data_IF_918918161060
#
_entry.id   IF_918918161060
#
_cell.length_a   1.000
_cell.length_b   1.000
_cell.length_c   1.000
_cell.angle_alpha   90.00
_cell.angle_beta   90.00
_cell.angle_gamma   90.00
#
_symmetry.space_group_name_H-M   'P 1'
#
loop_
_entity.id
_entity.type
_entity.pdbx_description
1 polymer ?
#
# COMPACT_ATOMS: atom_id res chain seq x y z
N UNK A 1 -26.61 20.60 -22.29
CA UNK A 1 -26.33 20.60 -20.88
C UNK A 1 -25.88 19.46 -20.29
N UNK A 2 -26.91 18.46 -20.06
CA UNK A 2 -27.04 16.93 -19.25
C UNK A 2 -26.13 16.26 -19.85
N UNK A 3 -25.54 16.36 -21.21
CA UNK A 3 -24.41 15.33 -21.39
C UNK A 3 -22.79 15.97 -21.15
N UNK A 4 -22.85 17.01 -19.92
CA UNK A 4 -21.62 17.15 -19.81
C UNK A 4 -21.02 16.62 -18.35
N UNK A 5 -22.69 16.70 -17.00
CA UNK A 5 -22.60 16.30 -16.18
C UNK A 5 -22.77 14.64 -16.46
N UNK A 6 -23.12 14.02 -17.64
CA UNK A 6 -22.85 12.65 -17.34
C UNK A 6 -21.42 11.96 -17.57
N UNK A 7 -20.78 13.16 -18.18
CA UNK A 7 -18.82 12.53 -18.47
C UNK A 7 -18.58 13.14 -17.15
N UNK A 8 -18.69 14.37 -16.06
CA UNK A 8 -18.18 14.26 -15.36
C UNK A 8 -18.50 13.15 -14.19
N UNK A 9 -19.72 12.65 -14.24
CA UNK A 9 -19.94 11.86 -12.83
C UNK A 9 -19.36 10.42 -13.55
N UNK A 10 -19.46 10.08 -14.42
CA UNK A 10 -18.24 9.03 -15.13
C UNK A 10 -16.86 9.06 -14.64
N UNK A 11 -16.34 10.46 -14.46
CA UNK A 11 -15.20 10.52 -14.82
C UNK A 11 -14.90 10.40 -13.04
N UNK A 12 -15.55 10.73 -12.35
CA UNK A 12 -15.61 10.79 -10.82
C UNK A 12 -15.72 9.54 -10.23
N UNK A 13 -16.66 8.31 -11.21
CA UNK A 13 -16.99 7.60 -10.57
C UNK A 13 -15.26 6.17 -10.76
N UNK A 14 -14.86 6.70 -12.15
CA UNK A 14 -13.54 5.81 -12.31
C UNK A 14 -12.54 6.69 -11.10
N UNK A 15 -12.36 7.60 -10.27
CA UNK A 15 -11.51 8.37 -9.74
C UNK A 15 -12.02 7.68 -8.35
N UNK A 16 -13.57 7.77 -7.93
CA UNK A 16 -13.61 7.15 -6.96
C UNK A 16 -14.17 5.57 -6.69
N UNK A 17 -13.62 4.63 -8.26
CA UNK A 17 -13.45 3.33 -7.97
C UNK A 17 -11.77 3.31 -7.80
N UNK A 18 -11.13 3.89 -8.44
CA UNK A 18 -9.65 4.09 -8.36
C UNK A 18 -9.09 4.32 -6.83
N UNK A 19 -9.74 5.25 -6.23
CA UNK A 19 -9.56 5.68 -4.54
C UNK A 19 -10.33 4.44 -3.93
N UNK A 20 -11.39 4.34 -3.84
CA UNK A 20 -12.01 2.94 -3.01
C UNK A 20 -11.07 1.40 -3.09
N UNK A 21 -10.36 1.55 -4.75
CA UNK A 21 -9.83 -0.10 -4.59
C UNK A 21 -7.98 0.22 -3.85
N UNK A 22 -7.69 1.58 -4.23
CA UNK A 22 -6.80 1.94 -3.26
C UNK A 22 -6.62 2.00 -1.89
N UNK A 23 -7.85 2.48 -1.36
CA UNK A 23 -8.42 2.99 0.28
C UNK A 23 -9.15 1.12 0.86
N UNK A 24 -8.96 0.62 -0.11
CA UNK A 24 -9.80 -1.14 -0.05
C UNK A 24 -8.34 -1.94 -0.58
N UNK A 25 -7.53 -1.43 -0.54
CA UNK A 25 -6.02 -2.44 -0.36
C UNK A 25 -6.76 -2.99 1.25
N UNK A 26 -7.18 -4.05 0.99
CA UNK A 26 -7.40 -5.24 2.26
C UNK A 26 -6.33 -5.14 3.18
N UNK A 27 -5.26 -4.80 2.73
CA UNK A 27 -4.00 -5.34 2.69
C UNK A 27 -3.29 -4.14 3.61
N UNK A 28 -3.10 -3.02 3.37
CA UNK A 28 -2.95 -1.67 3.81
C UNK A 28 -3.09 -1.34 5.07
N UNK A 29 -4.27 -1.58 5.97
CA UNK A 29 -4.82 -1.54 6.98
C UNK A 29 -3.68 -1.89 7.90
N UNK A 30 -4.17 -3.43 7.91
CA UNK A 30 -3.16 -4.63 8.45
C UNK A 30 -2.05 -4.84 8.30
N UNK A 31 -1.18 -4.03 7.03
CA UNK A 31 0.16 -4.00 6.96
C UNK A 31 1.26 -2.91 8.26
N UNK A 32 0.18 -1.75 7.98
CA UNK A 32 0.17 -0.62 8.89
C UNK A 32 0.23 -1.32 10.37
N UNK A 33 -0.72 -1.69 10.59
CA UNK A 33 -0.82 -2.66 12.23
C UNK A 33 0.24 -3.22 12.84
N UNK A 34 0.28 -4.42 11.60
CA UNK A 34 2.46 -4.87 11.53
C UNK A 34 3.00 -4.29 11.83
N UNK A 35 3.08 -2.96 11.38
CA UNK A 35 4.33 -2.31 11.34
C UNK A 35 4.26 -1.41 13.05
N UNK A 36 3.37 -0.95 13.32
CA UNK A 36 3.39 -0.46 14.39
C UNK A 36 3.48 -1.66 15.65
N UNK A 37 2.83 -2.96 15.75
CA UNK A 37 3.15 -3.90 16.18
C UNK A 37 4.42 -4.28 16.36
N UNK A 38 5.39 -3.92 15.66
CA UNK A 38 7.05 -4.33 15.69
C UNK A 38 7.88 -3.14 16.27
N UNK A 39 6.89 -1.73 17.55
CA UNK A 39 7.15 -1.47 17.76
C UNK A 39 8.17 -0.13 17.60
N UNK A 40 8.81 -0.04 16.62
CA UNK A 40 9.98 0.82 16.04
C UNK A 40 9.67 1.98 15.72
N UNK A 41 8.81 1.95 15.01
CA UNK A 41 8.30 2.87 13.95
C UNK A 41 7.14 3.97 14.29
N UNK A 42 6.85 4.98 14.18
CA UNK A 42 5.73 5.90 14.29
C UNK A 42 4.77 5.68 13.47
N UNK A 43 3.24 6.57 13.77
CA UNK A 43 2.29 6.08 12.93
C UNK A 43 2.48 6.40 11.66
N UNK A 44 2.87 8.20 11.30
CA UNK A 44 2.72 8.58 10.43
C UNK A 44 4.50 7.64 9.46
N UNK A 45 5.19 6.92 10.05
CA UNK A 45 6.59 6.08 9.59
C UNK A 45 5.63 4.92 8.76
N UNK A 46 4.66 4.06 9.82
CA UNK A 46 3.89 2.70 9.10
C UNK A 46 3.23 3.42 8.18
N UNK A 47 2.28 4.81 7.91
CA UNK A 47 1.76 4.94 6.82
C UNK A 47 2.70 5.15 5.60
N UNK A 48 3.76 6.30 5.95
CA UNK A 48 4.21 6.07 4.73
C UNK A 48 5.16 4.99 4.43
N UNK A 49 5.52 3.94 5.16
CA UNK A 49 6.00 2.95 4.75
C UNK A 49 4.96 2.13 4.14
N UNK A 50 3.27 2.20 4.25
CA UNK A 50 2.48 0.95 3.80
C UNK A 50 1.96 2.24 2.52
N UNK A 51 2.12 2.98 2.06
CA UNK A 51 1.59 3.63 0.84
C UNK A 51 3.09 3.18 0.05
N UNK A 52 4.13 3.29 0.33
CA UNK A 52 5.49 2.50 -0.11
C UNK A 52 5.57 1.66 -0.83
N UNK A 53 5.04 0.36 0.20
CA UNK A 53 4.94 -0.90 -0.48
C UNK A 53 3.64 -1.39 -1.14
N UNK A 54 2.47 -0.45 -1.06
CA UNK A 54 1.51 -0.78 -2.16
C UNK A 54 1.28 -0.05 -3.57
N UNK A 55 2.63 0.81 -3.70
CA UNK A 55 2.97 1.20 -4.47
C UNK A 55 3.86 0.34 -5.22
N UNK A 56 4.56 -0.47 -4.91
CA UNK A 56 5.68 -1.60 -5.66
C UNK A 56 5.17 -2.93 -5.62
N UNK A 57 4.43 -3.15 -4.76
CA UNK A 57 3.96 -4.66 -4.80
C UNK A 57 2.24 -4.29 -4.76
N UNK A 58 1.88 -5.05 -5.35
CA UNK A 58 0.14 -5.59 -5.34
C UNK A 58 -0.81 -6.21 -4.35
N UNK A 59 -1.59 -5.88 -3.65
CA UNK A 59 -2.15 -6.20 -2.60
C UNK A 59 -2.27 -8.00 -2.64
N UNK A 60 -2.32 -8.68 -3.33
CA UNK A 60 -1.53 -9.95 -3.31
C UNK A 60 -0.52 -10.21 -2.39
N UNK A 61 0.69 -9.51 -3.12
CA UNK A 61 2.18 -9.70 -3.03
C UNK A 61 1.68 -9.30 -1.76
N UNK A 62 1.01 -8.41 -1.46
CA UNK A 62 1.46 -7.66 0.09
C UNK A 62 0.94 -8.89 1.23
N UNK A 63 -0.16 -8.95 0.57
CA UNK A 63 -1.25 -10.85 0.92
C UNK A 63 0.10 -11.86 1.52
N UNK A 64 1.05 -12.10 0.30
CA UNK A 64 1.49 -13.00 0.80
C UNK A 64 2.72 -13.16 1.40
N UNK A 65 3.51 -11.51 1.67
CA UNK A 65 3.91 -11.11 2.60
C UNK A 65 3.73 -11.21 4.16
N UNK A 66 2.90 -10.79 4.02
CA UNK A 66 2.30 -10.87 5.49
C UNK A 66 1.49 -12.42 6.13
N UNK A 67 1.59 -13.42 5.19
CA UNK A 67 0.98 -14.39 5.36
C UNK A 67 2.78 -15.27 5.59
N UNK A 68 3.67 -14.59 5.38
CA UNK A 68 5.08 -15.44 5.07
C UNK A 68 5.16 -16.78 4.03
N UNK A 69 4.24 -16.54 3.01
CA UNK A 69 3.82 -17.29 2.34
C UNK A 69 4.87 -17.28 0.85
N UNK A 70 5.80 -16.12 1.05
CA UNK A 70 6.95 -15.72 0.22
C UNK A 70 7.86 -17.53 0.17
N UNK A 71 7.82 -18.08 -0.94
CA UNK A 71 9.01 -18.89 -1.28
C UNK A 71 9.83 -18.84 -1.96
N UNK A 72 9.87 -17.66 -2.99
CA UNK A 72 10.90 -17.31 -3.52
C UNK A 72 11.86 -16.87 -2.98
N UNK A 73 12.90 -17.00 -2.65
CA UNK A 73 14.10 -16.54 -2.45
C UNK A 73 14.55 -14.93 -2.73
N UNK A 74 14.29 -14.48 -3.89
CA UNK A 74 14.33 -13.55 -5.12
C UNK A 74 13.02 -12.68 -4.81
N UNK A 75 11.90 -12.93 -4.46
CA UNK A 75 10.95 -12.03 -4.17
C UNK A 75 11.60 -11.69 -2.54
N UNK A 76 11.59 -12.50 -1.97
CA UNK A 76 12.34 -12.13 -0.27
C UNK A 76 13.19 -11.17 -0.52
N UNK A 77 14.11 -11.45 -0.91
CA UNK A 77 15.16 -10.01 -1.29
C UNK A 77 14.77 -8.71 -1.50
N UNK A 78 13.57 -8.83 -2.83
CA UNK A 78 12.82 -7.56 -3.46
C UNK A 78 12.27 -7.08 -2.09
N UNK A 79 11.39 -7.66 -1.41
CA UNK A 79 10.91 -7.09 -0.27
C UNK A 79 11.45 -6.27 0.81
N UNK A 80 12.71 -7.51 1.01
CA UNK A 80 13.34 -6.76 2.66
C UNK A 80 14.22 -5.30 1.89
N UNK A 81 14.72 -4.89 0.29
CA UNK A 81 15.17 -4.11 -0.14
C UNK A 81 14.28 -2.92 -0.15
N UNK A 82 12.82 -3.16 -0.64
CA UNK A 82 12.38 -2.13 -0.76
C UNK A 82 11.73 -1.47 0.42
N UNK A 83 11.55 -2.69 1.83
CA UNK A 83 11.70 -2.36 2.56
C UNK A 83 12.58 -1.37 3.74
N UNK A 84 13.26 -1.62 3.32
CA UNK A 84 14.11 -0.78 3.77
C UNK A 84 15.03 0.44 3.11
N UNK A 85 14.71 0.50 1.57
CA UNK A 85 14.44 1.85 1.24
C UNK A 85 13.21 2.83 1.70
N UNK A 86 11.96 1.89 1.66
CA UNK A 86 11.14 2.88 2.13
C UNK A 86 11.00 3.58 3.59
N UNK A 87 11.92 2.78 4.80
CA UNK A 87 11.81 3.12 5.83
C UNK A 87 12.92 4.00 6.22
N UNK A 88 14.28 4.06 5.08
CA UNK A 88 14.91 5.07 4.91
C UNK A 88 14.17 6.68 4.26
N UNK A 89 13.23 6.22 3.25
CA UNK A 89 12.62 7.13 3.03
C UNK A 89 11.68 7.94 3.96
N UNK A 90 11.30 6.69 4.76
CA UNK A 90 10.06 7.34 5.64
C UNK A 90 10.58 7.97 6.65
N UNK A 91 11.87 7.72 7.01
CA UNK A 91 12.28 8.21 8.68
C UNK A 91 12.21 9.52 8.93
N UNK A 92 12.17 10.60 8.19
CA UNK A 92 11.59 12.03 8.33
C UNK A 92 10.96 11.85 6.98
N UNK A 93 9.61 11.74 7.18
CA UNK A 93 8.07 12.31 6.27
C UNK A 93 8.05 13.52 6.41
#
# INVERSE_FOLDING_TARGET
MGKVFLWISAVLLVVFFVKTQYLTSSTWEPFKQGCMAGGTATEAQCSCLSDYVHKHFSDNDVERIMAGSITDPAMKQKVEGIVRVGARQCKAP
#
